data_IF_165100145484
#
_entry.id   IF_165100145484
#
_cell.length_a   1.000
_cell.length_b   1.000
_cell.length_c   1.000
_cell.angle_alpha   90.00
_cell.angle_beta   90.00
_cell.angle_gamma   90.00
#
_symmetry.space_group_name_H-M   'P 1'
#
loop_
_entity.id
_entity.type
_entity.pdbx_description
1 polymer ?
#
# COMPACT_ATOMS: atom_id res chain seq x y z
N UNK A 1 -10.18 10.63 -9.69
CA UNK A 1 -10.33 9.52 -8.91
C UNK A 1 -9.29 8.39 -9.99
N UNK A 2 -9.06 7.64 -9.65
CA UNK A 2 -8.36 6.24 -10.71
C UNK A 2 -8.34 5.33 -9.83
N UNK A 3 -8.67 4.07 -11.08
CA UNK A 3 -8.89 3.01 -11.10
C UNK A 3 -7.73 1.74 -11.21
N UNK A 4 -7.83 1.18 -10.34
CA UNK A 4 -7.05 0.36 -10.20
C UNK A 4 -7.75 -1.18 -9.92
N UNK A 5 -7.25 -2.30 -10.80
CA UNK A 5 -7.84 -3.23 -10.29
C UNK A 5 -6.45 -4.05 -9.67
N UNK A 6 -7.20 -4.91 -8.57
CA UNK A 6 -6.37 -5.42 -7.47
C UNK A 6 -6.53 -6.80 -7.79
N UNK A 7 -5.66 -7.48 -7.71
CA UNK A 7 -6.08 -9.17 -7.43
C UNK A 7 -5.68 -9.89 -5.81
N UNK A 8 -6.44 -10.94 -5.34
CA UNK A 8 -6.38 -10.96 -4.13
C UNK A 8 -5.01 -11.02 -3.71
N UNK A 9 -4.08 -11.56 -4.12
CA UNK A 9 -2.63 -11.42 -3.71
C UNK A 9 -2.28 -9.69 -3.60
N UNK A 10 -2.84 -8.87 -4.21
CA UNK A 10 -2.54 -7.56 -4.26
C UNK A 10 -3.03 -7.14 -2.62
N UNK A 11 -4.14 -7.37 -2.89
CA UNK A 11 -5.07 -7.08 -1.38
C UNK A 11 -4.06 -7.56 -0.05
N UNK A 12 -3.65 -8.36 -0.14
CA UNK A 12 -3.36 -9.08 0.94
C UNK A 12 -2.12 -8.55 1.22
N UNK A 13 -1.21 -8.33 0.20
CA UNK A 13 0.17 -7.36 0.48
C UNK A 13 0.25 -5.85 0.87
N UNK A 14 -1.25 -5.04 0.65
CA UNK A 14 -1.54 -4.05 1.64
C UNK A 14 -1.92 -3.98 2.30
N UNK A 15 -3.01 -5.06 3.15
CA UNK A 15 -2.67 -5.37 4.20
C UNK A 15 -1.86 -5.78 5.21
N UNK A 16 -0.57 -6.79 4.37
CA UNK A 16 0.13 -7.17 5.17
C UNK A 16 1.61 -5.83 5.57
N UNK A 17 1.20 -4.63 4.51
CA UNK A 17 2.16 -3.46 5.13
C UNK A 17 1.24 -2.80 5.50
N UNK A 18 -0.01 -2.57 5.73
CA UNK A 18 -0.86 -1.74 6.84
C UNK A 18 -0.67 -2.61 8.49
N UNK A 19 -0.45 -3.65 8.39
CA UNK A 19 -0.05 -4.33 9.58
C UNK A 19 1.35 -4.23 10.25
N UNK A 20 2.05 -4.07 9.47
CA UNK A 20 3.65 -4.10 9.99
C UNK A 20 3.68 -2.53 10.19
N UNK A 21 3.17 -1.62 9.44
CA UNK A 21 3.31 -0.17 10.16
C UNK A 21 2.71 -0.36 11.66
N UNK A 22 1.19 -0.93 11.48
CA UNK A 22 0.74 -1.07 13.19
C UNK A 22 1.63 -1.35 14.25
N UNK A 23 2.42 -2.35 13.80
CA UNK A 23 3.31 -3.35 14.99
C UNK A 23 4.13 -2.30 15.26
N UNK A 24 4.66 -1.41 14.68
CA UNK A 24 6.34 -0.95 14.62
C UNK A 24 5.96 0.27 15.11
N UNK A 25 4.42 1.32 14.47
CA UNK A 25 4.09 2.09 15.37
C UNK A 25 4.47 2.48 16.59
N UNK A 26 4.09 1.19 17.37
CA UNK A 26 4.45 1.48 18.95
C UNK A 26 3.49 2.32 20.01
N UNK A 27 2.93 3.66 19.76
CA UNK A 27 2.96 4.16 20.35
C UNK A 27 1.06 5.14 20.20
N UNK A 28 0.38 4.38 20.37
CA UNK A 28 -1.44 4.43 20.46
C UNK A 28 -1.74 3.76 21.64
N UNK A 29 -1.43 4.04 22.86
CA UNK A 29 -2.03 3.39 23.87
C UNK A 29 -3.57 4.05 23.78
N UNK A 30 -4.74 3.41 24.05
CA UNK A 30 -6.26 3.72 24.18
C UNK A 30 -6.38 3.69 22.85
N UNK A 31 -6.74 2.91 21.70
CA UNK A 31 -7.76 2.92 20.97
C UNK A 31 -7.53 3.13 19.44
N UNK A 32 -7.74 1.87 19.01
CA UNK A 32 -7.10 1.92 17.29
C UNK A 32 -8.18 2.51 16.80
N UNK A 33 -7.30 3.98 16.69
CA UNK A 33 -7.81 4.59 15.05
C UNK A 33 -7.12 4.67 13.79
N UNK A 34 -7.77 3.75 13.36
CA UNK A 34 -7.32 4.44 11.80
C UNK A 34 -7.92 5.69 11.48
N UNK A 35 -6.88 6.46 10.55
CA UNK A 35 -7.41 7.41 10.02
C UNK A 35 -8.74 7.19 8.90
N UNK A 36 -9.37 8.22 8.82
CA UNK A 36 -10.61 8.28 8.03
C UNK A 36 -9.80 8.01 6.43
N UNK A 37 -8.52 8.05 6.22
CA UNK A 37 -7.98 7.43 4.72
C UNK A 37 -7.35 6.07 4.54
N UNK A 38 -7.67 5.96 5.81
CA UNK A 38 -6.89 4.14 6.13
C UNK A 38 -8.26 3.17 6.20
N UNK A 39 -9.28 4.12 6.71
CA UNK A 39 -10.34 3.25 6.85
C UNK A 39 -11.22 3.01 5.23
N UNK A 40 -11.08 4.03 4.78
CA UNK A 40 -11.57 4.00 2.83
C UNK A 40 -10.33 3.18 1.93
N UNK A 41 -9.15 3.13 2.35
CA UNK A 41 -8.24 2.24 1.71
C UNK A 41 -8.81 0.47 2.14
N UNK A 42 -8.77 0.31 3.55
CA UNK A 42 -9.03 -0.90 3.91
C UNK A 42 -10.34 -1.56 3.20
N UNK A 43 -11.55 -0.32 3.14
CA UNK A 43 -12.90 -1.22 2.65
C UNK A 43 -12.75 -1.42 1.44
N UNK A 44 -11.79 -0.66 0.37
CA UNK A 44 -12.02 -1.02 -0.88
C UNK A 44 -11.05 -2.02 -1.14
N UNK A 45 -10.05 -2.45 -0.47
CA UNK A 45 -9.21 -3.26 -0.57
C UNK A 45 -9.64 -5.26 -0.03
N UNK A 46 -10.82 -5.06 1.19
CA UNK A 46 -11.61 -6.34 1.41
C UNK A 46 -11.91 -7.13 0.16
N UNK A 47 -12.30 -6.53 -0.67
CA UNK A 47 -12.95 -6.91 -2.83
C UNK A 47 -12.06 -6.94 -3.23
N UNK A 48 -11.05 -7.87 -3.82
CA UNK A 48 -10.21 -8.34 -5.04
C UNK A 48 -11.12 -7.65 -6.32
N UNK A 49 -10.17 -7.27 -7.19
CA UNK A 49 -11.52 -6.26 -8.32
C UNK A 49 -11.09 -5.12 -8.44
N UNK A 50 -12.02 -4.09 -9.19
CA UNK A 50 -11.41 -2.91 -9.90
C UNK A 50 -12.12 -1.89 -8.31
N UNK A 51 -11.19 -1.00 -8.16
CA UNK A 51 -11.20 -0.65 -7.23
C UNK A 51 -11.20 0.99 -7.64
N UNK A 52 -11.89 2.34 -7.38
CA UNK A 52 -11.91 3.46 -7.19
C UNK A 52 -10.32 4.01 -6.04
N UNK A 53 -9.64 4.64 -6.35
CA UNK A 53 -9.42 5.35 -5.27
C UNK A 53 -8.53 6.61 -5.50
N UNK A 54 -9.09 7.30 -4.68
CA UNK A 54 -8.36 9.00 -4.80
C UNK A 54 -7.06 9.21 -4.45
N UNK A 55 -6.36 10.09 -5.32
CA UNK A 55 -4.56 10.16 -5.71
C UNK A 55 -4.19 9.82 -4.41
N UNK A 56 -4.52 10.30 -3.17
CA UNK A 56 -4.29 10.35 -2.05
C UNK A 56 -4.48 9.23 -0.95
N UNK A 57 -5.51 7.93 -1.58
CA UNK A 57 -5.18 7.07 -1.15
C UNK A 57 -4.42 6.11 -1.79
N UNK A 58 -4.09 6.27 -2.32
CA UNK A 58 -2.94 5.47 -3.29
C UNK A 58 -1.85 6.26 -2.31
N UNK A 59 -1.39 7.34 -1.98
CA UNK A 59 -0.08 7.83 -1.15
C UNK A 59 -0.35 7.08 0.14
N UNK A 60 -1.43 7.12 0.73
CA UNK A 60 -1.02 6.00 1.67
C UNK A 60 -0.72 4.59 1.71
N UNK A 61 -1.08 3.69 1.22
CA UNK A 61 -0.53 2.42 0.60
C UNK A 61 1.09 2.76 0.36
N UNK A 62 1.23 3.63 -0.47
CA UNK A 62 2.95 3.84 -0.76
C UNK A 62 3.66 4.28 0.92
N UNK A 63 3.06 5.06 1.77
CA UNK A 63 3.75 5.51 3.11
C UNK A 63 3.31 3.80 3.83
N UNK A 64 2.30 2.93 3.79
CA UNK A 64 2.38 1.99 4.33
C UNK A 64 3.87 0.91 3.80
N UNK A 65 3.64 0.79 2.55
CA UNK A 65 4.90 0.00 1.46
C UNK A 65 6.64 0.74 2.09
N UNK A 66 6.61 1.76 2.11
CA UNK A 66 7.98 2.07 2.79
C UNK A 66 8.01 2.13 4.08
N UNK A 67 7.44 1.93 4.45
CA UNK A 67 7.21 1.74 5.84
C UNK A 67 7.72 0.32 6.34
N UNK A 68 7.19 -0.36 5.88
CA UNK A 68 6.86 -1.57 5.92
C UNK A 68 8.12 -2.54 5.12
N UNK A 69 8.63 -1.84 4.18
CA UNK A 69 9.90 -2.65 3.30
C UNK A 69 11.39 -2.40 3.58
N UNK A 70 11.51 -3.05 4.41
CA UNK A 70 13.18 -2.46 4.97
C UNK A 70 14.27 -2.93 4.41
N UNK A 71 13.92 -4.27 3.86
CA UNK A 71 15.05 -5.23 3.36
C UNK A 71 15.23 -5.02 1.61
N UNK A 72 14.42 -6.53 1.05
CA UNK A 72 14.15 -6.51 -0.13
C UNK A 72 12.79 -6.55 -0.77
N UNK A 73 12.87 -5.76 -1.99
CA UNK A 73 11.45 -6.11 -2.17
C UNK A 73 10.83 -7.48 -3.00
N UNK A 74 9.96 -8.06 -2.80
CA UNK A 74 9.87 -9.40 -3.33
C UNK A 74 8.81 -9.02 -4.52
N UNK A 75 9.14 -9.87 -6.25
CA UNK A 75 8.63 -9.20 -7.05
C UNK A 75 7.04 -9.17 -7.20
N UNK A 76 6.16 -9.53 -6.50
CA UNK A 76 4.79 -9.19 -6.34
C UNK A 76 4.72 -7.64 -5.81
N UNK A 77 4.67 -7.54 -4.69
CA UNK A 77 5.71 -6.10 -3.80
C UNK A 77 5.94 -5.21 -5.27
N UNK A 78 6.97 -5.21 -5.60
CA UNK A 78 7.18 -4.63 -6.86
C UNK A 78 6.38 -4.27 -8.06
N UNK A 79 5.65 -5.35 -8.29
CA UNK A 79 4.76 -5.59 -9.75
C UNK A 79 4.09 -4.26 -8.67
N UNK A 80 3.14 -4.49 -7.45
CA UNK A 80 1.98 -3.97 -7.09
C UNK A 80 2.67 -2.50 -7.40
N UNK A 81 3.60 -2.19 -6.26
CA UNK A 81 3.99 -0.79 -6.10
C UNK A 81 4.39 0.48 -7.57
N UNK A 82 4.93 -0.36 -8.41
CA UNK A 82 5.07 0.10 -9.92
C UNK A 82 3.61 0.36 -10.65
N UNK A 83 2.74 -0.48 -10.18
CA UNK A 83 1.30 -0.39 -10.72
C UNK A 83 0.89 0.76 -10.46
N UNK A 84 0.36 0.81 -8.70
CA UNK A 84 0.57 2.23 -7.93
C UNK A 84 0.94 3.62 -8.35
N UNK A 85 2.38 3.48 -8.21
CA UNK A 85 3.30 4.61 -9.12
C UNK A 85 2.42 5.34 -10.41
N UNK A 86 2.38 4.00 -11.36
CA UNK A 86 2.46 4.38 -12.81
C UNK A 86 0.93 4.85 -12.68
N UNK A 87 -0.04 4.79 -11.70
CA UNK A 87 -1.71 5.13 -12.07
C UNK A 87 -1.23 6.39 -11.33
N UNK A 88 -0.21 7.36 -10.51
CA UNK A 88 -0.03 8.06 -9.78
C UNK A 88 0.37 9.06 -10.90
N UNK A 89 0.98 8.48 -12.21
CA UNK A 89 1.82 9.24 -13.12
C UNK A 89 3.23 9.23 -12.70
N UNK A 90 3.52 8.81 -11.73
CA UNK A 90 5.11 8.66 -11.44
C UNK A 90 6.08 7.36 -11.91
N UNK A 91 7.09 7.39 -11.38
CA UNK A 91 7.82 6.75 -11.92
C UNK A 91 8.60 6.07 -10.63
N UNK A 92 8.18 4.18 -10.67
CA UNK A 92 8.93 4.03 -9.56
C UNK A 92 10.71 3.99 -9.08
N UNK A 93 11.33 4.45 -9.85
CA UNK A 93 12.72 4.79 -9.88
C UNK A 93 13.44 5.18 -8.72
N UNK A 94 12.83 5.94 -8.78
CA UNK A 94 12.52 7.36 -7.35
C UNK A 94 12.85 6.86 -6.07
N UNK A 95 12.21 5.37 -5.81
CA UNK A 95 11.84 4.80 -4.66
C UNK A 95 13.48 4.02 -4.73
N UNK A 96 14.26 4.20 -3.22
CA UNK A 96 15.59 3.39 -3.55
C UNK A 96 15.76 2.01 -2.76
N UNK A 97 14.26 1.40 -3.99
CA UNK A 97 14.22 0.00 -3.27
C UNK A 97 15.00 -1.28 -4.14
N UNK A 98 15.89 -1.85 -3.80
CA UNK A 98 16.67 -2.73 -4.53
C UNK A 98 15.67 -3.55 -5.69
N UNK A 99 16.08 -3.48 -6.91
CA UNK A 99 14.68 -4.73 -7.61
C UNK A 99 14.88 -6.12 -7.49
N UNK A 100 14.53 -6.73 -7.15
CA UNK A 100 14.41 -8.43 -7.39
C UNK A 100 15.15 -8.31 -8.14
N UNK A 101 16.13 -9.56 -8.07
CA UNK A 101 16.81 -10.06 -8.70
C UNK A 101 16.42 -11.41 -9.93
#
# INVERSE_FOLDING_TARGET
MITLTLTPRECELIQQWFEAVREHSGHWGDGMATTPDEDIVLGKIERAGACQFHPHHLEVIVQWAETSIHTAITPDEYALLDKIFHALGRDISGLNLQKPF
#
